data_IF_591987349697
#
_entry.id   IF_591987349697
#
_cell.length_a   1.000
_cell.length_b   1.000
_cell.length_c   1.000
_cell.angle_alpha   90.00
_cell.angle_beta   90.00
_cell.angle_gamma   90.00
#
_symmetry.space_group_name_H-M   'P 1'
#
loop_
_entity.id
_entity.type
_entity.pdbx_description
1 polymer ?
#
# COMPACT_ATOMS: atom_id res chain seq x y z
N UNK A 1 7.95 -75.53 36.95
CA UNK A 1 7.42 -74.18 38.05
C UNK A 1 8.97 -73.49 37.74
N UNK A 2 8.70 -72.50 36.59
CA UNK A 2 9.41 -71.01 37.15
C UNK A 2 8.52 -69.87 36.03
N UNK A 3 8.64 -68.89 36.27
CA UNK A 3 7.46 -67.67 35.96
C UNK A 3 7.45 -67.75 34.37
N UNK A 4 6.49 -66.60 34.21
CA UNK A 4 6.07 -66.38 32.57
C UNK A 4 7.04 -65.06 32.37
N UNK A 5 7.53 -64.99 31.05
CA UNK A 5 8.07 -63.76 30.63
C UNK A 5 7.54 -62.74 30.05
N UNK A 6 7.59 -61.10 30.44
CA UNK A 6 6.67 -59.72 30.44
C UNK A 6 6.96 -59.18 29.26
N UNK A 7 6.12 -59.42 28.18
CA UNK A 7 6.43 -58.25 26.81
C UNK A 7 6.17 -57.19 27.24
N UNK A 8 7.40 -56.43 27.27
CA UNK A 8 7.61 -55.22 26.95
C UNK A 8 6.55 -54.22 25.87
N UNK A 9 5.47 -54.24 26.00
CA UNK A 9 5.20 -52.89 24.77
C UNK A 9 5.79 -52.03 24.80
N UNK A 10 6.95 -51.53 23.31
CA UNK A 10 7.18 -50.27 23.34
C UNK A 10 6.17 -49.51 22.56
N UNK A 11 5.65 -48.75 23.57
CA UNK A 11 4.57 -47.52 23.00
C UNK A 11 5.73 -46.41 22.20
N UNK A 12 5.92 -46.53 20.56
CA UNK A 12 6.52 -45.46 20.17
C UNK A 12 6.06 -44.24 20.46
N UNK A 13 5.90 -42.98 21.04
CA UNK A 13 5.06 -41.99 20.54
C UNK A 13 5.13 -41.27 19.55
N UNK A 14 4.80 -41.35 18.18
CA UNK A 14 5.40 -40.43 17.01
C UNK A 14 4.72 -39.17 17.24
N UNK A 15 5.35 -38.28 18.01
CA UNK A 15 5.21 -36.85 18.10
C UNK A 15 5.47 -36.36 16.52
N UNK A 16 4.07 -35.99 16.06
CA UNK A 16 4.56 -35.44 14.88
C UNK A 16 4.38 -33.79 15.27
N UNK A 17 5.47 -33.15 15.26
CA UNK A 17 5.70 -32.19 15.40
C UNK A 17 4.90 -31.00 14.09
N UNK A 18 4.17 -30.96 13.97
CA UNK A 18 2.90 -29.67 13.68
C UNK A 18 3.72 -28.26 14.09
N UNK A 19 4.52 -28.18 12.97
CA UNK A 19 4.67 -26.71 13.37
C UNK A 19 3.54 -25.75 12.42
N UNK A 20 3.66 -25.34 12.94
CA UNK A 20 2.40 -23.84 12.51
C UNK A 20 3.21 -22.62 12.25
N UNK A 21 3.19 -22.86 10.70
CA UNK A 21 3.83 -21.51 10.42
C UNK A 21 2.85 -20.08 10.74
N UNK A 22 3.24 -19.88 12.40
CA UNK A 22 2.51 -18.81 12.50
C UNK A 22 3.79 -18.04 11.43
N UNK A 23 3.07 -16.92 10.60
CA UNK A 23 3.98 -16.29 9.86
C UNK A 23 4.83 -15.35 10.85
N UNK A 24 5.67 -15.38 10.77
CA UNK A 24 6.76 -14.80 11.12
C UNK A 24 6.68 -13.20 11.51
N UNK A 25 5.95 -13.02 12.48
CA UNK A 25 5.85 -11.50 12.93
C UNK A 25 7.62 -10.88 12.91
N UNK A 26 7.31 -9.79 12.22
CA UNK A 26 8.57 -9.33 12.10
C UNK A 26 9.60 -8.87 13.96
N UNK A 27 10.17 -9.22 13.68
CA UNK A 27 11.25 -9.10 15.15
C UNK A 27 11.55 -7.82 15.39
N UNK A 28 10.97 -7.37 16.63
CA UNK A 28 11.17 -5.83 17.10
C UNK A 28 12.87 -4.88 16.82
N UNK A 29 13.55 -5.80 16.44
CA UNK A 29 15.49 -5.34 15.66
C UNK A 29 15.18 -5.34 14.59
N UNK A 30 14.74 -5.73 13.40
CA UNK A 30 14.11 -5.77 12.39
C UNK A 30 13.01 -4.66 11.90
N UNK A 31 12.07 -4.05 12.55
CA UNK A 31 11.38 -3.12 12.42
C UNK A 31 12.14 -2.04 13.16
N UNK A 32 13.16 -1.78 14.13
CA UNK A 32 13.55 -0.72 14.39
C UNK A 32 14.80 -0.53 13.03
N UNK A 33 15.23 -1.46 12.75
CA UNK A 33 16.03 -1.34 11.78
C UNK A 33 15.71 -0.70 9.75
N UNK A 34 14.47 -1.44 10.15
CA UNK A 34 13.66 -0.95 8.73
C UNK A 34 12.85 0.90 9.08
N UNK A 35 13.03 1.17 10.21
CA UNK A 35 12.74 2.66 10.38
C UNK A 35 13.76 3.37 10.21
N UNK A 36 15.14 3.05 10.67
CA UNK A 36 16.44 3.66 10.58
C UNK A 36 16.84 3.66 9.17
N UNK A 37 16.33 2.38 8.37
CA UNK A 37 17.04 2.27 6.90
C UNK A 37 16.26 3.46 5.88
N UNK A 38 14.59 3.59 6.21
CA UNK A 38 13.92 4.16 5.81
C UNK A 38 14.35 5.86 5.88
N UNK A 39 14.76 6.02 7.35
CA UNK A 39 15.30 7.75 7.46
C UNK A 39 16.82 8.06 7.22
N UNK A 40 17.35 7.26 6.80
CA UNK A 40 18.53 6.97 5.84
C UNK A 40 18.27 7.82 4.51
N UNK A 41 17.32 6.71 3.60
CA UNK A 41 16.84 7.33 2.09
C UNK A 41 15.58 8.75 2.52
N UNK A 42 14.83 8.86 3.47
CA UNK A 42 14.77 10.40 3.82
C UNK A 42 15.42 11.42 3.46
N UNK A 43 16.84 10.86 4.44
CA UNK A 43 18.15 12.05 4.31
C UNK A 43 18.23 12.03 2.78
N UNK A 44 17.96 11.05 2.22
CA UNK A 44 18.99 10.95 0.79
C UNK A 44 17.71 11.89 0.07
N UNK A 45 16.81 11.61 -0.04
CA UNK A 45 15.38 12.31 -0.42
C UNK A 45 15.29 13.42 -0.66
N UNK A 46 15.45 13.74 0.43
CA UNK A 46 14.81 15.23 0.86
C UNK A 46 16.54 15.89 0.62
N UNK A 47 17.64 15.72 0.91
CA UNK A 47 19.03 16.74 0.34
C UNK A 47 19.02 16.45 -1.20
N UNK A 48 18.94 15.31 -1.80
CA UNK A 48 18.60 15.38 -3.25
C UNK A 48 17.76 16.39 -3.90
N UNK A 49 16.22 16.46 -3.30
CA UNK A 49 15.49 17.17 -3.61
C UNK A 49 16.09 18.93 -3.43
N UNK A 50 16.13 18.65 -2.54
CA UNK A 50 16.48 20.53 -2.03
C UNK A 50 17.73 20.98 -1.81
N UNK A 51 18.51 20.14 -2.93
CA UNK A 51 20.06 20.76 -3.24
C UNK A 51 20.92 21.11 -1.86
N UNK A 52 20.56 19.92 -0.56
CA UNK A 52 21.21 20.09 0.42
C UNK A 52 22.61 19.23 0.51
N UNK A 53 23.45 19.32 0.68
CA UNK A 53 24.50 18.60 0.44
C UNK A 53 25.23 18.15 1.56
N UNK A 54 24.80 18.93 2.66
CA UNK A 54 24.84 18.75 4.08
C UNK A 54 23.84 17.25 4.68
N UNK A 55 22.62 17.38 4.11
CA UNK A 55 22.16 16.90 4.80
C UNK A 55 21.71 15.10 4.06
N UNK A 56 22.18 15.40 2.66
CA UNK A 56 22.44 14.41 1.68
C UNK A 56 23.86 13.63 2.05
N UNK A 57 24.66 14.37 2.91
CA UNK A 57 26.07 13.92 3.48
C UNK A 57 25.47 12.32 4.46
N UNK A 58 24.56 12.83 5.02
CA UNK A 58 24.43 12.08 6.08
C UNK A 58 23.41 10.99 5.93
N UNK A 59 22.97 10.68 4.78
CA UNK A 59 22.99 9.15 4.16
C UNK A 59 23.71 8.54 3.53
N UNK A 60 25.20 8.71 3.39
CA UNK A 60 26.43 8.22 2.66
C UNK A 60 27.33 7.81 3.53
N UNK A 61 28.01 6.82 3.91
CA UNK A 61 29.28 6.53 4.51
C UNK A 61 30.40 7.23 3.51
N UNK A 62 31.75 7.74 3.78
CA UNK A 62 32.27 8.68 3.16
C UNK A 62 32.95 8.05 2.40
N UNK A 63 33.23 6.45 2.41
CA UNK A 63 33.76 5.92 1.16
C UNK A 63 32.97 5.42 0.08
N UNK A 64 31.40 5.75 0.34
CA UNK A 64 30.61 5.02 -0.51
C UNK A 64 31.01 5.42 -2.19
N UNK A 65 30.66 4.48 -3.22
CA UNK A 65 30.90 4.70 -4.42
C UNK A 65 29.76 4.25 -4.97
N UNK A 66 29.38 5.37 -6.07
CA UNK A 66 28.28 5.38 -6.90
C UNK A 66 28.85 4.67 -8.13
N UNK A 67 27.82 4.02 -9.08
CA UNK A 67 28.13 3.29 -10.59
C UNK A 67 27.00 3.97 -11.37
N UNK A 68 27.05 4.75 -11.79
CA UNK A 68 26.12 5.33 -12.87
C UNK A 68 26.59 5.67 -14.94
N UNK A 69 25.53 5.94 -14.71
CA UNK A 69 25.81 6.08 -16.35
C UNK A 69 25.76 7.35 -17.16
N UNK A 70 26.92 7.15 -18.28
CA UNK A 70 26.74 8.11 -19.20
C UNK A 70 26.95 7.49 -20.83
N UNK A 71 26.82 8.59 -21.80
CA UNK A 71 26.22 8.09 -23.02
C UNK A 71 27.93 7.44 -23.92
N UNK A 72 28.90 7.79 -23.25
CA UNK A 72 30.19 7.66 -23.20
C UNK A 72 31.06 6.64 -22.12
N UNK A 73 30.24 6.77 -21.23
CA UNK A 73 31.10 5.80 -20.17
C UNK A 73 29.61 5.07 -19.63
N UNK A 74 29.31 4.13 -19.82
CA UNK A 74 28.20 3.08 -19.21
C UNK A 74 28.23 2.46 -17.81
N UNK A 75 29.83 2.87 -17.05
CA UNK A 75 30.05 2.25 -15.90
C UNK A 75 30.72 3.86 -15.57
N UNK A 76 30.39 4.25 -15.04
CA UNK A 76 31.12 6.18 -14.04
C UNK A 76 31.21 6.02 -13.10
N UNK A 77 31.93 5.10 -12.59
CA UNK A 77 32.43 5.34 -11.09
C UNK A 77 32.94 6.71 -10.31
N UNK A 78 31.75 7.35 -9.72
CA UNK A 78 32.53 8.04 -8.52
C UNK A 78 32.17 7.99 -6.98
N UNK A 79 32.89 9.08 -6.12
CA UNK A 79 32.91 9.17 -4.74
C UNK A 79 31.66 9.85 -4.29
N UNK A 80 31.01 9.19 -3.22
CA UNK A 80 30.02 10.10 -2.56
C UNK A 80 30.49 11.82 -2.24
N UNK A 81 31.56 12.19 -1.97
CA UNK A 81 32.00 13.58 -2.47
C UNK A 81 32.34 13.77 -3.53
N UNK A 82 32.03 13.41 -4.29
CA UNK A 82 32.00 14.19 -5.53
C UNK A 82 30.60 14.13 -6.18
N UNK A 83 29.61 13.42 -5.82
CA UNK A 83 27.99 12.95 -6.44
C UNK A 83 27.62 14.72 -5.17
N UNK A 84 27.79 14.61 -4.05
CA UNK A 84 27.27 15.74 -2.83
C UNK A 84 27.55 16.94 -3.77
N UNK A 85 28.94 17.34 -4.24
CA UNK A 85 29.28 18.34 -4.98
C UNK A 85 28.38 18.98 -6.07
N UNK A 86 27.27 17.98 -6.23
CA UNK A 86 26.38 18.65 -7.43
C UNK A 86 25.26 19.14 -6.75
N UNK A 87 25.52 19.19 -5.08
CA UNK A 87 24.09 19.50 -4.60
C UNK A 87 24.59 20.94 -4.11
N UNK A 88 25.33 21.89 -4.78
CA UNK A 88 25.79 23.61 -4.20
C UNK A 88 24.70 24.01 -3.56
N UNK A 89 25.72 24.38 -2.22
CA UNK A 89 25.02 25.70 -1.28
C UNK A 89 24.12 26.25 -1.97
N UNK A 90 24.72 27.16 -3.05
CA UNK A 90 23.97 27.95 -3.58
C UNK A 90 22.52 27.94 -3.58
N UNK A 91 21.84 26.73 -3.94
CA UNK A 91 20.56 26.42 -4.05
C UNK A 91 19.97 25.36 -2.90
N UNK A 92 20.76 25.49 -1.81
CA UNK A 92 20.09 25.33 -0.38
C UNK A 92 18.70 25.31 -0.16
N UNK A 93 17.90 24.16 0.37
CA UNK A 93 16.37 24.26 0.81
C UNK A 93 15.35 24.42 -0.62
N UNK A 94 15.79 24.83 -1.80
CA UNK A 94 15.26 24.97 -2.93
C UNK A 94 14.79 23.46 -3.36
N UNK A 95 13.30 23.26 -3.40
CA UNK A 95 12.95 21.73 -4.21
C UNK A 95 13.15 22.33 -5.85
N UNK A 96 13.77 21.37 -5.92
CA UNK A 96 14.19 20.81 -7.39
C UNK A 96 12.89 20.52 -8.22
N UNK A 97 11.96 19.77 -7.71
CA UNK A 97 10.77 19.38 -7.69
C UNK A 97 10.95 16.95 -8.16
N UNK A 98 12.41 17.03 -7.62
CA UNK A 98 12.38 15.48 -6.94
C UNK A 98 11.42 14.84 -6.21
N UNK A 99 10.66 13.95 -6.43
CA UNK A 99 9.76 13.07 -5.49
C UNK A 99 10.48 11.82 -5.38
N UNK A 100 11.22 11.36 -4.42
CA UNK A 100 11.28 10.16 -4.16
C UNK A 100 10.20 9.46 -3.19
N UNK A 101 10.68 8.12 -3.34
CA UNK A 101 9.69 7.18 -2.81
C UNK A 101 10.68 5.55 -2.78
N UNK A 102 10.43 4.83 -1.24
CA UNK A 102 10.77 3.66 -1.52
C UNK A 102 9.78 2.63 -2.20
N UNK A 103 10.70 1.63 -2.51
CA UNK A 103 9.91 0.46 -3.39
C UNK A 103 10.24 -0.57 -2.66
N UNK A 104 10.86 -1.07 -2.02
CA UNK A 104 11.33 -2.02 -1.83
C UNK A 104 12.99 -1.65 -0.67
N UNK A 105 12.89 -2.37 0.72
CA UNK A 105 13.69 -2.75 1.47
C UNK A 105 13.99 -3.80 1.82
N UNK A 106 14.97 -5.02 1.42
CA UNK A 106 15.73 -6.29 2.03
C UNK A 106 16.73 -6.08 2.98
N UNK A 107 16.35 -6.64 3.99
CA UNK A 107 17.33 -6.59 5.33
C UNK A 107 18.17 -7.96 6.05
N UNK A 108 19.35 -7.93 6.07
CA UNK A 108 19.77 -9.41 6.47
C UNK A 108 21.47 -8.60 7.23
N UNK A 109 20.62 -8.49 8.84
CA UNK A 109 21.90 -8.46 9.97
C UNK A 109 22.11 -6.81 9.72
N UNK A 110 23.59 -6.75 9.69
CA UNK A 110 23.86 -5.39 9.34
C UNK A 110 24.26 -4.94 7.70
N UNK A 111 23.58 -5.63 7.18
CA UNK A 111 23.47 -5.39 5.74
C UNK A 111 22.09 -5.30 4.86
N UNK A 112 21.85 -3.94 4.12
CA UNK A 112 20.57 -3.95 3.59
C UNK A 112 20.46 -3.44 2.01
N UNK A 113 19.77 -4.05 1.60
CA UNK A 113 19.69 -3.03 0.19
C UNK A 113 17.98 -2.74 -0.34
N UNK A 114 18.00 -1.64 -0.66
CA UNK A 114 17.04 -0.51 -1.04
C UNK A 114 16.71 -0.25 -2.40
N UNK A 115 15.51 -0.21 -2.91
CA UNK A 115 15.17 0.40 -4.30
C UNK A 115 14.18 1.88 -3.56
N UNK A 116 14.70 2.79 -4.64
CA UNK A 116 13.81 4.11 -4.49
C UNK A 116 13.34 4.46 -6.04
N UNK A 117 12.07 5.03 -6.20
CA UNK A 117 11.76 5.66 -7.05
C UNK A 117 12.18 6.68 -7.18
N UNK A 118 12.53 7.57 -7.91
CA UNK A 118 12.78 9.21 -8.03
C UNK A 118 12.37 9.65 -9.60
N UNK A 119 10.92 10.63 -9.36
CA UNK A 119 10.38 11.05 -10.35
C UNK A 119 10.80 12.83 -10.37
N UNK A 120 10.88 12.59 -11.72
CA UNK A 120 10.81 14.36 -12.09
C UNK A 120 9.95 14.72 -12.92
N UNK A 121 8.33 14.94 -12.54
CA UNK A 121 7.35 15.21 -13.61
C UNK A 121 7.81 16.28 -14.38
N UNK A 122 8.55 17.37 -14.30
CA UNK A 122 8.93 18.33 -15.61
C UNK A 122 9.17 17.86 -16.42
N UNK A 123 10.32 16.88 -16.54
CA UNK A 123 11.53 16.46 -17.25
C UNK A 123 10.56 15.17 -17.78
N UNK A 124 9.29 14.24 -17.45
CA UNK A 124 8.66 13.35 -17.67
C UNK A 124 9.92 11.95 -17.99
N UNK A 125 11.01 12.13 -16.55
CA UNK A 125 11.69 11.12 -16.14
C UNK A 125 11.75 10.61 -14.85
N UNK A 126 11.82 8.90 -14.94
CA UNK A 126 11.93 8.46 -14.03
C UNK A 126 13.48 8.01 -13.71
N UNK A 127 13.83 7.89 -12.23
CA UNK A 127 14.73 7.07 -12.14
C UNK A 127 14.58 5.98 -11.17
N UNK A 128 14.81 4.60 -10.80
CA UNK A 128 15.21 3.55 -10.03
C UNK A 128 16.97 3.68 -9.56
N UNK A 129 16.45 3.93 -8.65
CA UNK A 129 18.27 3.86 -7.37
C UNK A 129 18.41 2.72 -7.25
N UNK A 130 19.30 1.73 -7.11
CA UNK A 130 19.56 0.78 -6.27
C UNK A 130 20.78 1.23 -5.53
N UNK A 131 20.25 0.93 -3.67
CA UNK A 131 21.61 1.15 -2.47
C UNK A 131 22.04 0.02 -2.20
N UNK A 132 23.13 -0.20 -1.82
CA UNK A 132 23.59 -1.26 -0.60
C UNK A 132 23.99 -0.57 0.37
N UNK A 133 23.26 -0.67 1.38
CA UNK A 133 23.36 0.22 2.97
C UNK A 133 24.37 -1.20 3.74
N UNK A 134 25.10 -0.13 4.95
CA UNK A 134 25.69 -0.90 6.06
C UNK A 134 25.07 -0.63 7.39
N UNK A 135 24.90 -1.14 8.26
CA UNK A 135 24.84 -0.79 9.44
C UNK A 135 26.63 -0.92 10.08
N UNK A 136 27.23 0.91 10.40
CA UNK A 136 28.65 1.01 10.74
C UNK A 136 28.37 1.87 11.70
N UNK A 137 29.05 0.97 12.81
CA UNK A 137 28.87 1.98 14.39
C UNK A 137 27.45 2.13 14.92
N UNK A 138 26.63 1.26 14.38
CA UNK A 138 24.97 1.19 14.81
C UNK A 138 24.32 2.17 13.86
N UNK A 139 24.48 2.68 12.70
CA UNK A 139 24.04 4.15 12.38
C UNK A 139 23.59 3.06 10.78
N UNK A 140 23.03 3.38 9.51
CA UNK A 140 22.68 2.18 8.95
C UNK A 140 23.18 3.84 7.71
N UNK A 141 24.20 3.27 6.93
CA UNK A 141 24.35 4.29 5.72
C UNK A 141 24.73 3.69 4.94
N UNK A 142 24.25 4.58 2.98
CA UNK A 142 24.41 3.86 1.88
C UNK A 142 26.20 3.75 1.61
N UNK A 143 26.66 2.72 1.61
CA UNK A 143 27.92 2.25 0.75
C UNK A 143 27.77 2.22 -0.67
N UNK A 144 27.08 1.69 -1.10
CA UNK A 144 26.85 2.14 -2.74
C UNK A 144 25.70 2.25 -3.35
N UNK A 145 25.69 3.45 -4.48
CA UNK A 145 24.17 3.41 -5.20
C UNK A 145 24.42 3.09 -6.70
N UNK A 146 23.72 2.66 -7.20
CA UNK A 146 23.64 2.77 -8.79
C UNK A 146 21.78 3.45 -9.14
N UNK A 147 21.99 3.84 -10.51
CA UNK A 147 20.38 4.14 -11.05
C UNK A 147 20.78 4.11 -12.39
N UNK A 148 19.09 3.72 -12.81
CA UNK A 148 18.51 3.63 -13.95
C UNK A 148 17.61 4.62 -14.42
N UNK A 149 17.84 5.69 -15.63
CA UNK A 149 16.56 6.66 -16.05
C UNK A 149 16.19 6.11 -16.85
N UNK A 150 14.59 6.34 -17.39
CA UNK A 150 13.41 6.18 -18.40
C UNK A 150 12.48 7.10 -18.33
N UNK A 151 12.25 7.44 -19.20
CA UNK A 151 11.23 8.09 -19.74
C UNK A 151 9.94 7.72 -18.91
N UNK A 152 8.98 8.97 -18.69
CA UNK A 152 8.17 8.37 -17.44
C UNK A 152 6.45 9.32 -17.88
N UNK A 153 5.46 9.30 -17.95
CA UNK A 153 4.04 9.91 -17.77
C UNK A 153 4.04 9.93 -15.74
N UNK A 154 4.75 9.65 -14.99
CA UNK A 154 4.38 9.82 -13.59
C UNK A 154 4.46 11.31 -13.18
N UNK A 155 2.74 11.86 -12.91
CA UNK A 155 2.52 13.37 -12.29
C UNK A 155 2.96 13.46 -11.09
N UNK A 156 3.72 12.41 -10.11
CA UNK A 156 4.04 12.68 -8.84
C UNK A 156 2.92 12.93 -8.15
N UNK A 157 1.56 12.74 -8.37
CA UNK A 157 0.56 13.05 -7.50
C UNK A 157 0.19 11.26 -7.05
N UNK A 158 -0.42 11.17 -5.77
CA UNK A 158 -0.58 9.85 -4.84
C UNK A 158 -1.74 9.79 -4.69
N UNK A 159 -2.47 8.27 -4.78
CA UNK A 159 -3.73 7.53 -4.36
C UNK A 159 -3.08 6.69 -3.25
N UNK A 160 -4.46 7.03 -2.08
CA UNK A 160 -3.89 5.68 -0.90
C UNK A 160 -5.23 4.98 -1.67
N UNK A 161 -4.27 3.70 -1.49
CA UNK A 161 -5.58 2.41 -0.96
C UNK A 161 -5.70 2.19 -0.05
N UNK A 162 -6.74 2.06 0.50
CA UNK A 162 -7.14 1.49 2.37
C UNK A 162 -7.65 0.52 2.09
N UNK A 163 -7.30 -0.76 2.67
CA UNK A 163 -7.36 -2.61 2.65
C UNK A 163 -7.68 -2.59 3.71
N UNK A 164 -8.03 -4.08 4.40
CA UNK A 164 -8.35 -4.11 5.38
C UNK A 164 -7.15 -5.37 5.90
N UNK A 165 -6.61 -5.44 7.54
CA UNK A 165 -6.05 -6.37 8.02
C UNK A 165 -6.24 -7.51 8.24
N UNK A 166 -7.84 -7.95 7.98
CA UNK A 166 -8.59 -8.90 8.76
C UNK A 166 -8.29 -10.26 7.82
N UNK A 167 -7.51 -11.15 8.14
CA UNK A 167 -7.82 -12.02 7.99
C UNK A 167 -8.79 -13.60 8.00
N UNK A 168 -9.79 -13.15 8.73
CA UNK A 168 -10.97 -14.28 9.27
C UNK A 168 -12.22 -12.92 9.36
N UNK A 169 -13.59 -14.09 8.92
CA UNK A 169 -14.90 -12.89 9.24
C UNK A 169 -15.05 -12.93 10.98
N UNK A 170 -14.88 -11.70 11.40
CA UNK A 170 -14.79 -12.07 12.75
C UNK A 170 -14.07 -12.72 13.35
N UNK A 171 -15.00 -13.27 14.86
CA UNK A 171 -14.43 -14.07 15.68
C UNK A 171 -13.85 -15.54 14.92
N UNK A 172 -14.06 -15.77 13.84
CA UNK A 172 -14.29 -17.10 13.51
C UNK A 172 -13.27 -17.11 12.95
N UNK A 173 -12.93 -19.01 12.34
CA UNK A 173 -12.17 -19.29 11.38
C UNK A 173 -12.30 -19.31 10.16
N UNK A 174 -12.94 -18.58 10.04
CA UNK A 174 -13.63 -18.96 8.41
C UNK A 174 -12.62 -17.65 7.82
N UNK A 175 -11.64 -18.12 6.78
CA UNK A 175 -10.51 -17.48 5.98
C UNK A 175 -11.77 -16.15 4.79
N UNK A 176 -10.71 -14.71 4.94
CA UNK A 176 -11.02 -14.07 4.02
C UNK A 176 -10.17 -13.36 3.37
N UNK A 177 -10.28 -12.38 2.89
CA UNK A 177 -9.07 -11.30 2.13
C UNK A 177 -9.93 -10.62 0.98
N UNK A 178 -8.51 -9.29 1.41
CA UNK A 178 -8.75 -8.36 0.15
C UNK A 178 -8.92 -8.82 -0.98
N UNK A 179 -9.73 -8.51 -2.22
CA UNK A 179 -10.10 -9.15 -3.14
C UNK A 179 -8.60 -8.52 -4.36
N UNK A 180 -8.07 -9.18 -4.49
CA UNK A 180 -6.45 -9.07 -5.52
C UNK A 180 -7.38 -8.73 -7.14
N UNK A 181 -8.62 -9.04 -7.34
CA UNK A 181 -9.07 -8.88 -8.81
C UNK A 181 -9.61 -7.15 -8.34
N UNK A 182 -9.84 -6.46 -7.67
CA UNK A 182 -10.45 -5.19 -7.14
C UNK A 182 -8.69 -4.03 -7.43
N UNK A 183 -8.06 -5.20 -6.52
CA UNK A 183 -6.65 -4.48 -6.48
C UNK A 183 -6.45 -3.70 -7.37
N UNK A 184 -6.09 -4.89 -8.57
CA UNK A 184 -5.09 -4.83 -10.06
C UNK A 184 -5.62 -3.97 -10.70
N UNK A 185 -6.97 -3.90 -10.60
CA UNK A 185 -7.58 -3.39 -11.88
C UNK A 185 -8.11 -2.05 -11.68
N UNK A 186 -8.02 -1.87 -10.31
CA UNK A 186 -7.65 -0.08 -10.36
C UNK A 186 -6.50 0.60 -10.20
N UNK A 187 -5.65 -0.30 -9.39
CA UNK A 187 -3.82 -0.31 -9.76
C UNK A 187 -3.50 -0.31 -10.78
N UNK A 188 -3.92 -1.01 -12.10
CA UNK A 188 -3.64 -0.62 -13.38
C UNK A 188 -3.75 0.75 -14.14
N UNK A 189 -5.21 0.67 -13.99
CA UNK A 189 -5.56 2.47 -14.44
C UNK A 189 -4.98 3.69 -14.01
N UNK A 190 -4.54 3.58 -12.14
CA UNK A 190 -4.15 5.00 -12.17
C UNK A 190 -2.22 5.09 -12.09
N UNK A 191 -2.09 3.16 -12.51
CA UNK A 191 -0.61 3.26 -13.07
C UNK A 191 -0.30 4.21 -14.71
N UNK A 192 -1.13 3.73 -15.45
CA UNK A 192 -1.75 4.08 -16.48
C UNK A 192 -1.71 5.60 -16.94
N UNK A 193 -2.35 6.00 -16.07
CA UNK A 193 -2.59 7.92 -16.06
C UNK A 193 -1.39 8.66 -14.97
N UNK A 194 -0.85 7.84 -15.04
CA UNK A 194 0.53 8.49 -14.23
C UNK A 194 0.75 8.65 -12.79
N UNK A 195 -0.30 8.05 -12.01
CA UNK A 195 -0.73 8.51 -10.75
C UNK A 195 0.32 7.15 -9.93
N UNK A 196 1.11 7.67 -8.99
CA UNK A 196 1.56 6.95 -8.10
C UNK A 196 0.57 6.24 -6.72
N UNK A 197 0.61 4.70 -6.44
CA UNK A 197 -0.26 4.28 -5.57
C UNK A 197 0.35 3.70 -4.52
N UNK A 198 0.25 4.16 -3.01
CA UNK A 198 0.34 3.52 -2.07
C UNK A 198 -0.19 2.67 -1.07
N UNK A 199 -0.40 1.54 -0.37
CA UNK A 199 -1.20 1.18 0.50
C UNK A 199 -1.07 1.37 2.10
N UNK A 200 -2.19 1.71 2.34
CA UNK A 200 -2.58 1.29 4.03
C UNK A 200 -3.33 0.46 4.18
N UNK A 201 -3.08 -0.04 5.60
CA UNK A 201 -4.09 -1.37 6.28
C UNK A 201 -3.79 -0.83 7.87
N UNK A 202 -5.40 -0.96 8.66
CA UNK A 202 -5.07 -0.70 9.51
C UNK A 202 -3.76 -1.42 10.87
N UNK A 203 -3.54 -2.19 10.47
CA UNK A 203 -2.01 -2.98 11.03
C UNK A 203 -0.47 -2.80 10.41
N UNK A 204 -1.01 -2.21 9.14
CA UNK A 204 0.41 -2.54 8.11
C UNK A 204 0.66 -3.94 7.71
N UNK A 205 1.71 -3.75 7.36
CA UNK A 205 2.15 -4.96 6.55
C UNK A 205 1.38 -5.76 5.62
N UNK A 206 1.85 -7.47 6.01
CA UNK A 206 0.97 -8.25 4.70
C UNK A 206 -0.66 -8.50 4.81
N UNK A 207 -0.63 -8.24 3.70
CA UNK A 207 -2.14 -8.43 3.68
C UNK A 207 -2.70 -9.70 3.24
N UNK A 208 -3.77 -10.35 3.89
CA UNK A 208 -4.81 -11.39 3.66
C UNK A 208 -4.84 -11.36 1.71
N UNK A 209 -4.45 -12.06 1.22
CA UNK A 209 -5.11 -12.06 -0.25
C UNK A 209 -6.52 -13.33 -0.95
N UNK A 210 -7.42 -12.51 -1.88
CA UNK A 210 -8.30 -13.71 -2.13
C UNK A 210 -8.48 -13.42 -3.93
N UNK A 211 -9.30 -14.07 -3.98
CA UNK A 211 -9.79 -14.45 -5.59
C UNK A 211 -8.53 -14.07 -6.67
N UNK A 212 -7.48 -14.96 -6.56
CA UNK A 212 -6.31 -14.63 -7.00
C UNK A 212 -6.42 -15.56 -8.34
N UNK A 213 -6.28 -15.60 -9.71
CA UNK A 213 -6.30 -16.13 -10.96
C UNK A 213 -5.55 -15.65 -12.00
N UNK A 214 -4.38 -16.77 -12.11
CA UNK A 214 -3.24 -16.15 -12.80
C UNK A 214 -3.81 -16.94 -14.61
N UNK A 215 -4.45 -17.60 -14.82
CA UNK A 215 -4.99 -17.14 -16.10
C UNK A 215 -5.09 -16.46 -16.70
N UNK A 216 -5.77 -14.99 -15.95
CA UNK A 216 -6.27 -13.66 -16.53
C UNK A 216 -4.87 -12.87 -16.75
N UNK A 217 -4.92 -12.08 -17.35
CA UNK A 217 -3.18 -11.38 -17.99
C UNK A 217 -2.99 -10.52 -17.03
N UNK A 218 -3.49 -9.66 -16.99
CA UNK A 218 -3.80 -8.20 -15.47
C UNK A 218 -3.14 -9.18 -14.01
N UNK A 219 -3.98 -9.97 -13.35
CA UNK A 219 -3.60 -11.32 -11.93
C UNK A 219 -1.93 -11.53 -12.70
N UNK A 220 -1.83 -12.03 -13.60
CA UNK A 220 -0.39 -13.02 -13.74
C UNK A 220 0.64 -11.49 -13.41
N UNK A 221 0.48 -10.73 -14.16
CA UNK A 221 1.01 -9.17 -14.54
C UNK A 221 1.67 -8.92 -13.03
N UNK A 222 0.58 -8.75 -12.29
CA UNK A 222 0.57 -8.40 -11.01
C UNK A 222 1.20 -9.15 -9.75
N UNK A 223 0.98 -10.35 -9.81
CA UNK A 223 1.19 -11.33 -8.77
C UNK A 223 3.07 -11.74 -9.39
N UNK A 224 3.42 -11.38 -9.95
CA UNK A 224 4.70 -11.66 -10.46
C UNK A 224 5.58 -10.43 -10.66
N UNK A 225 5.16 -9.21 -10.29
CA UNK A 225 6.03 -7.84 -10.16
C UNK A 225 6.46 -7.48 -8.77
N UNK A 226 7.41 -7.49 -8.87
CA UNK A 226 8.31 -7.76 -7.08
C UNK A 226 7.89 -5.92 -6.23
N UNK A 227 7.78 -5.45 -7.34
CA UNK A 227 8.08 -3.86 -6.89
C UNK A 227 6.08 -4.08 -5.88
N UNK A 228 5.10 -4.08 -7.24
CA UNK A 228 3.78 -4.11 -6.48
C UNK A 228 3.77 -5.45 -5.37
N UNK A 229 4.06 -6.38 -5.37
CA UNK A 229 3.91 -7.56 -4.53
C UNK A 229 4.57 -7.27 -3.17
N UNK A 230 5.94 -6.34 -3.42
CA UNK A 230 6.75 -5.89 -1.78
C UNK A 230 5.50 -4.66 -1.35
N UNK A 231 5.03 -4.25 -2.27
CA UNK A 231 4.26 -2.85 -1.88
C UNK A 231 2.62 -3.39 -0.67
N UNK A 232 2.12 -4.70 -1.64
CA UNK A 232 0.90 -4.64 -0.77
C UNK A 232 1.51 -5.75 0.10
N UNK A 233 2.56 -6.18 0.49
CA UNK A 233 2.72 -7.02 1.34
C UNK A 233 3.77 -6.36 2.49
N UNK A 234 3.98 -4.99 2.19
CA UNK A 234 4.56 -4.04 3.63
C UNK A 234 3.63 -2.85 3.61
N UNK A 235 1.93 -3.09 3.80
CA UNK A 235 1.36 -1.65 3.57
C UNK A 235 1.82 -0.68 4.75
N UNK A 236 1.82 0.14 4.73
CA UNK A 236 1.66 1.51 5.58
C UNK A 236 0.64 0.96 6.81
N UNK A 237 1.21 1.35 7.90
CA UNK A 237 0.00 1.91 9.21
C UNK A 237 -0.33 3.21 8.76
N UNK A 238 -1.93 3.84 9.45
CA UNK A 238 -2.20 4.49 9.46
C UNK A 238 -1.30 6.11 10.03
N UNK A 239 -0.49 5.66 11.07
CA UNK A 239 0.65 6.59 11.66
C UNK A 239 1.62 6.64 10.64
N UNK A 240 2.13 6.20 9.62
CA UNK A 240 3.07 6.55 8.42
C UNK A 240 2.41 7.41 7.30
N UNK A 241 1.20 7.78 6.96
CA UNK A 241 0.87 8.70 6.12
C UNK A 241 0.17 10.00 6.22
N UNK A 242 0.81 10.50 5.58
CA UNK A 242 1.00 12.53 5.47
C UNK A 242 -0.39 12.32 4.16
N UNK A 243 -1.50 12.86 5.16
CA UNK A 243 -2.87 12.91 4.25
C UNK A 243 -2.60 14.12 3.03
N UNK A 244 -1.42 15.06 3.25
CA UNK A 244 -1.17 16.24 2.01
C UNK A 244 -0.81 15.65 0.99
N UNK A 245 -0.25 14.13 1.16
CA UNK A 245 0.63 13.56 0.26
C UNK A 245 -0.50 13.09 -1.42
N UNK A 246 -1.49 12.72 -0.49
CA UNK A 246 -3.00 12.32 -1.48
C UNK A 246 -3.92 13.41 -2.24
N UNK A 247 -3.81 12.87 -3.30
CA UNK A 247 -5.31 13.58 -3.64
C UNK A 247 -6.76 12.67 -3.81
N UNK A 248 -6.85 11.37 -3.34
CA UNK A 248 -7.69 10.61 -3.43
C UNK A 248 -7.46 9.52 -2.60
N UNK A 249 -8.32 8.82 -1.32
CA UNK A 249 -8.82 7.44 -1.16
C UNK A 249 -9.32 6.59 -1.78
N UNK A 250 -8.85 5.19 -1.65
CA UNK A 250 -9.78 4.24 -2.56
C UNK A 250 -9.97 2.86 -1.61
N UNK A 251 -10.77 2.98 -1.10
CA UNK A 251 -11.64 1.91 0.10
C UNK A 251 -11.52 0.68 -0.99
N UNK A 252 -10.60 -0.82 -1.02
CA UNK A 252 -10.77 -1.48 -2.00
C UNK A 252 -11.42 -2.25 -0.48
N UNK A 253 -12.50 -3.54 -1.53
CA UNK A 253 -13.18 -4.59 -1.26
C UNK A 253 -12.49 -5.78 -1.36
N UNK A 254 -13.10 -6.95 -1.35
CA UNK A 254 -12.94 -8.31 -0.92
C UNK A 254 -14.10 -8.33 0.65
N UNK A 255 -14.40 -9.31 1.33
CA UNK A 255 -15.24 -9.33 2.04
C UNK A 255 -14.99 -9.01 3.48
N UNK A 256 -13.63 -8.92 3.62
CA UNK A 256 -12.44 -8.58 4.84
C UNK A 256 -12.45 -7.38 4.96
N UNK A 257 -12.97 -6.19 3.79
CA UNK A 257 -13.65 -5.02 3.88
C UNK A 257 -14.45 -4.64 5.47
N UNK A 258 -15.13 -5.41 5.38
CA UNK A 258 -16.28 -4.87 6.75
C UNK A 258 -15.29 -5.12 8.15
N UNK A 259 -13.86 -5.32 7.90
CA UNK A 259 -13.59 -5.56 9.55
C UNK A 259 -12.80 -4.33 9.40
N UNK A 260 -12.65 -3.57 10.92
CA UNK A 260 -11.15 -2.87 11.18
C UNK A 260 -11.29 -1.58 10.69
N UNK A 261 -11.34 -1.66 8.95
CA UNK A 261 -11.15 0.01 8.05
C UNK A 261 -12.27 0.68 8.69
N UNK A 262 -13.61 0.47 9.06
CA UNK A 262 -14.48 1.16 9.04
C UNK A 262 -14.40 2.11 10.37
N UNK A 263 -14.08 1.75 11.16
CA UNK A 263 -14.47 1.90 12.75
C UNK A 263 -12.39 2.24 12.93
N UNK A 264 -11.82 2.62 12.46
CA UNK A 264 -10.42 3.17 12.33
C UNK A 264 -10.06 4.32 12.72
N UNK A 265 -10.52 5.34 13.50
CA UNK A 265 -10.19 6.22 13.58
C UNK A 265 -9.38 7.13 13.16
N UNK A 266 -8.06 6.36 12.56
CA UNK A 266 -6.96 7.39 11.50
C UNK A 266 -7.35 7.20 10.88
N UNK A 267 -7.74 5.93 10.17
CA UNK A 267 -8.01 6.18 8.59
C UNK A 267 -9.15 6.86 8.29
N UNK A 268 -10.22 7.15 9.27
CA UNK A 268 -11.21 7.98 9.09
C UNK A 268 -10.46 9.38 9.26
N UNK A 269 -9.66 9.79 9.95
CA UNK A 269 -9.41 11.01 10.20
C UNK A 269 -8.57 11.40 8.65
N UNK A 270 -7.41 10.69 8.15
CA UNK A 270 -6.67 10.42 7.11
C UNK A 270 -7.56 10.79 5.56
N UNK A 271 -9.23 10.32 5.79
CA UNK A 271 -9.93 10.20 4.50
C UNK A 271 -10.51 11.83 4.66
N UNK A 272 -11.01 11.76 5.81
CA UNK A 272 -11.99 13.27 5.77
C UNK A 272 -10.26 14.50 5.71
N UNK A 273 -9.62 14.22 5.80
CA UNK A 273 -8.47 15.16 5.63
C UNK A 273 -8.61 15.60 4.45
N UNK A 274 -7.56 13.98 3.56
CA UNK A 274 -7.25 14.26 2.20
C UNK A 274 -8.72 14.70 1.56
N UNK A 275 -10.74 14.98 1.91
CA UNK A 275 -11.44 15.25 1.70
C UNK A 275 -11.70 16.53 1.82
N UNK A 276 -11.72 17.27 2.82
CA UNK A 276 -12.20 18.25 3.27
C UNK A 276 -10.84 19.71 2.87
N UNK A 277 -9.43 18.99 3.42
CA UNK A 277 -8.62 20.25 3.59
C UNK A 277 -7.79 20.03 2.11
N UNK A 278 -8.17 18.65 1.34
CA UNK A 278 -6.76 18.62 0.21
C UNK A 278 -7.91 18.56 -0.93
N UNK A 279 -9.20 18.91 -0.43
CA UNK A 279 -10.38 18.79 -2.20
C UNK A 279 -9.85 17.68 -2.55
N UNK A 280 -9.51 16.51 -2.15
CA UNK A 280 -9.28 15.15 -2.58
C UNK A 280 -10.51 14.39 -2.87
N UNK A 281 -10.31 12.98 -3.58
CA UNK A 281 -11.76 12.34 -3.94
C UNK A 281 -11.74 10.87 -2.88
N UNK A 282 -12.65 10.73 -1.86
CA UNK A 282 -13.02 9.18 -1.54
C UNK A 282 -13.80 8.16 -2.62
N UNK A 283 -13.43 6.88 -2.43
CA UNK A 283 -14.08 6.21 -3.23
C UNK A 283 -13.85 4.85 -2.67
N UNK A 284 -14.38 4.07 -3.15
CA UNK A 284 -14.95 2.78 -2.24
C UNK A 284 -15.82 1.55 -3.59
N UNK A 285 -14.76 0.17 -3.87
CA UNK A 285 -15.74 -0.86 -4.45
C UNK A 285 -16.17 -1.67 -3.86
N UNK A 286 -17.13 -2.55 -4.52
CA UNK A 286 -17.65 -3.79 -3.78
C UNK A 286 -17.92 -3.36 -2.17
N UNK A 287 -17.58 -4.36 -1.24
CA UNK A 287 -17.38 -4.34 0.32
C UNK A 287 -16.54 -3.23 0.73
N UNK A 288 -15.79 -2.97 -0.03
CA UNK A 288 -14.66 -1.82 0.43
C UNK A 288 -15.62 -0.24 1.12
N UNK A 289 -17.33 -0.33 0.36
CA UNK A 289 -17.99 0.83 0.61
C UNK A 289 -18.30 0.98 2.35
N UNK A 290 -18.01 -0.75 3.15
CA UNK A 290 -18.26 -0.67 4.63
C UNK A 290 -17.43 0.90 5.14
N UNK A 291 -15.74 0.72 4.90
CA UNK A 291 -15.04 1.46 4.99
C UNK A 291 -15.52 2.98 4.88
N UNK A 292 -16.39 3.60 3.88
CA UNK A 292 -16.66 4.72 3.56
C UNK A 292 -18.10 5.09 4.75
N UNK A 293 -18.86 3.96 5.42
CA UNK A 293 -20.49 4.54 5.80
C UNK A 293 -20.01 5.29 6.53
N UNK A 294 -19.16 4.82 7.69
CA UNK A 294 -18.81 5.72 9.46
C UNK A 294 -18.46 7.51 9.39
N UNK A 295 -17.65 7.07 7.81
CA UNK A 295 -17.24 8.61 7.50
C UNK A 295 -17.92 9.98 7.81
N UNK A 296 -17.74 11.27 8.69
CA UNK A 296 -18.39 11.86 8.69
C UNK A 296 -17.91 13.58 8.18
N UNK A 297 -18.20 14.52 7.72
CA UNK A 297 -17.90 15.76 7.73
C UNK A 297 -17.86 16.43 9.11
N UNK A 298 -16.66 17.67 9.30
CA UNK A 298 -16.55 18.14 9.67
C UNK A 298 -17.82 19.19 10.61
N UNK A 299 -18.59 19.01 9.87
CA UNK A 299 -20.12 19.41 10.47
C UNK A 299 -20.68 18.24 11.71
N UNK A 300 -20.40 17.48 11.69
CA UNK A 300 -20.74 15.98 11.86
C UNK A 300 -21.72 15.06 11.37
N UNK A 301 -22.05 15.36 10.21
CA UNK A 301 -23.02 15.19 9.04
C UNK A 301 -22.27 13.59 8.64
N UNK A 302 -22.58 12.83 8.00
CA UNK A 302 -22.21 11.58 7.42
C UNK A 302 -21.86 12.15 6.08
N UNK A 303 -20.60 11.99 5.73
CA UNK A 303 -20.61 11.80 4.11
C UNK A 303 -21.39 11.03 3.19
N UNK A 304 -22.11 9.91 3.16
CA UNK A 304 -23.04 9.40 2.54
C UNK A 304 -24.25 10.18 2.52
N UNK A 305 -24.71 11.22 3.54
CA UNK A 305 -25.74 11.59 3.49
C UNK A 305 -26.26 12.80 1.91
N UNK A 306 -27.28 12.10 1.88
CA UNK A 306 -27.98 12.89 0.33
C UNK A 306 -27.23 12.63 -0.87
N UNK A 307 -25.96 11.46 -0.94
CA UNK A 307 -25.52 11.21 -1.98
C UNK A 307 -26.08 10.00 -2.58
N UNK A 308 -25.90 9.77 -4.02
CA UNK A 308 -25.73 8.46 -4.59
C UNK A 308 -24.35 7.72 -4.03
N UNK A 309 -24.77 6.49 -3.50
CA UNK A 309 -23.73 5.46 -3.56
C UNK A 309 -24.14 4.13 -3.89
N UNK A 310 -22.96 3.57 -4.16
CA UNK A 310 -22.79 1.86 -4.45
C UNK A 310 -22.13 1.39 -3.64
N UNK A 311 -22.11 0.08 -3.89
CA UNK A 311 -21.30 -0.94 -3.06
C UNK A 311 -21.47 -2.58 -3.40
N UNK A 312 -21.59 -3.77 -3.12
CA UNK A 312 -21.86 -5.04 -3.05
C UNK A 312 -22.98 -4.73 -2.28
N UNK A 313 -24.54 -5.06 -2.47
CA UNK A 313 -25.80 -4.96 -1.91
C UNK A 313 -25.74 -6.00 -0.81
N UNK A 314 -26.59 -5.56 0.25
CA UNK A 314 -27.32 -6.39 0.88
C UNK A 314 -28.17 -7.66 0.54
N UNK A 315 -28.72 -7.09 -0.57
CA UNK A 315 -29.90 -8.34 -1.35
C UNK A 315 -28.76 -9.47 -2.14
N UNK A 316 -27.53 -9.37 -2.33
CA UNK A 316 -26.72 -10.26 -2.95
C UNK A 316 -26.01 -10.62 -2.45
N UNK A 317 -25.96 -10.85 -0.78
CA UNK A 317 -25.80 -11.73 0.05
C UNK A 317 -26.25 -12.09 0.43
N UNK A 318 -25.95 -13.79 0.73
CA UNK A 318 -26.33 -15.33 0.87
C UNK A 318 -26.42 -15.40 2.71
N UNK A 319 -27.75 -15.23 3.29
CA UNK A 319 -27.20 -15.01 4.65
C UNK A 319 -27.93 -16.52 5.74
N UNK A 320 -27.63 -17.93 4.94
CA UNK A 320 -27.65 -19.04 4.62
C UNK A 320 -26.07 -19.35 5.28
N UNK A 321 -24.77 -18.44 4.68
CA UNK A 321 -23.44 -18.67 4.54
C UNK A 321 -23.06 -18.25 6.25
N UNK A 322 -22.09 -18.87 6.78
CA UNK A 322 -21.62 -19.02 8.12
C UNK A 322 -21.01 -17.31 8.11
N UNK A 323 -20.35 -17.20 7.15
CA UNK A 323 -19.53 -15.74 7.10
C UNK A 323 -20.54 -14.29 7.23
N UNK A 324 -21.91 -14.57 6.55
CA UNK A 324 -22.70 -13.31 6.78
C UNK A 324 -23.01 -13.30 8.28
N UNK A 325 -23.26 -14.28 9.09
CA UNK A 325 -23.69 -13.85 10.28
C UNK A 325 -22.08 -13.46 11.17
N UNK A 326 -21.24 -13.37 10.17
CA UNK A 326 -20.25 -12.63 11.39
C UNK A 326 -19.70 -10.90 10.99
N UNK A 327 -20.69 -10.54 9.97
CA UNK A 327 -20.71 -9.16 9.53
C UNK A 327 -21.30 -8.44 10.35
N UNK A 328 -20.05 -7.24 10.87
CA UNK A 328 -20.34 -6.26 11.80
C UNK A 328 -21.98 -5.51 11.55
N UNK A 329 -22.46 -5.34 10.25
CA UNK A 329 -23.41 -4.41 9.79
C UNK A 329 -23.70 -4.84 8.23
N UNK A 330 -24.79 -4.15 7.90
CA UNK A 330 -25.34 -4.43 6.81
C UNK A 330 -25.00 -3.12 5.73
N UNK A 331 -24.65 -3.06 4.44
CA UNK A 331 -24.22 -2.03 4.04
C UNK A 331 -25.16 -1.18 3.54
N UNK A 332 -26.25 -1.65 2.54
CA UNK A 332 -26.89 -0.77 1.94
C UNK A 332 -27.60 -0.59 3.03
N UNK A 333 -28.10 -1.15 4.24
CA UNK A 333 -29.01 -0.98 5.41
C UNK A 333 -28.32 0.69 6.08
N UNK A 334 -26.80 0.56 6.44
CA UNK A 334 -26.29 1.78 6.80
C UNK A 334 -26.49 2.41 6.60
N UNK A 335 -26.15 2.51 5.03
CA UNK A 335 -25.88 3.65 4.09
C UNK A 335 -27.36 4.63 4.00
N UNK A 336 -28.60 3.82 3.42
CA UNK A 336 -29.84 4.53 3.80
C UNK A 336 -30.36 4.87 5.30
N UNK A 337 -29.57 4.42 6.49
CA UNK A 337 -29.86 4.62 7.57
C UNK A 337 -29.38 6.06 7.96
N UNK A 338 -28.36 6.61 6.75
CA UNK A 338 -27.34 7.58 7.28
C UNK A 338 -27.73 8.54 5.92
N UNK A 339 -28.50 8.59 5.24
CA UNK A 339 -29.64 9.65 4.83
C UNK A 339 -28.73 8.93 3.18
N UNK A 340 -27.63 7.97 2.58
CA UNK A 340 -27.44 7.91 1.82
C UNK A 340 -28.53 7.36 0.41
N UNK A 341 -28.21 7.69 -0.70
CA UNK A 341 -29.25 6.45 -1.39
C UNK A 341 -28.10 5.55 -2.41
N UNK A 342 -28.84 4.48 -1.96
CA UNK A 342 -27.65 3.30 -2.45
C UNK A 342 -28.24 2.80 -3.53
N UNK A 343 -27.76 2.61 -4.45
CA UNK A 343 -28.07 1.83 -6.05
C UNK A 343 -27.17 1.11 -6.26
N UNK A 344 -27.75 0.16 -7.46
CA UNK A 344 -26.82 -1.18 -8.09
C UNK A 344 -27.63 -1.22 -9.12
N UNK A 345 -26.83 -2.15 -10.19
CA UNK A 345 -27.54 -3.00 -10.85
C UNK A 345 -27.55 -4.52 -11.05
N UNK A 346 -27.83 -5.32 -12.03
CA UNK A 346 -28.03 -6.72 -11.68
C UNK A 346 -26.76 -7.29 -11.29
N UNK A 347 -26.77 -8.29 -10.93
CA UNK A 347 -25.39 -8.64 -9.96
C UNK A 347 -24.47 -9.30 -11.69
N UNK A 348 -23.18 -9.30 -11.09
CA UNK A 348 -22.32 -9.30 -11.88
C UNK A 348 -22.04 -8.62 -12.97
N UNK A 349 -23.02 -7.37 -13.04
CA UNK A 349 -22.85 -6.32 -13.83
C UNK A 349 -21.96 -4.86 -13.44
N UNK A 350 -21.07 -4.42 -14.17
CA UNK A 350 -20.28 -2.94 -13.43
C UNK A 350 -21.57 -2.06 -13.32
N UNK A 351 -21.46 -1.00 -12.23
CA UNK A 351 -22.14 -0.42 -11.64
C UNK A 351 -21.48 0.84 -10.77
N UNK A 352 -21.33 2.10 -11.58
CA UNK A 352 -20.46 2.90 -10.89
C UNK A 352 -21.57 4.36 -10.26
N UNK A 353 -21.00 4.74 -9.57
CA UNK A 353 -21.74 5.94 -8.81
C UNK A 353 -20.96 7.16 -8.37
N UNK A 354 -20.94 8.29 -9.45
CA UNK A 354 -19.97 9.66 -9.36
C UNK A 354 -21.01 10.32 -8.48
N UNK A 355 -21.05 10.94 -7.35
CA UNK A 355 -21.63 11.90 -6.80
C UNK A 355 -20.95 13.41 -6.37
N UNK A 356 -20.61 14.32 -7.13
CA UNK A 356 -18.81 15.05 -6.60
C UNK A 356 -17.93 13.95 -6.41
N UNK A 357 -17.37 14.52 -5.67
CA UNK A 357 -15.82 14.17 -5.21
C UNK A 357 -15.77 12.78 -4.32
N UNK A 358 -17.25 11.78 -4.43
CA UNK A 358 -17.54 10.39 -3.43
C UNK A 358 -17.58 9.62 -5.21
N UNK A 359 -16.80 8.28 -5.50
CA UNK A 359 -16.93 7.90 -6.54
C UNK A 359 -17.14 6.01 -5.84
N UNK A 360 -18.07 5.44 -6.13
CA UNK A 360 -18.52 4.00 -5.41
C UNK A 360 -18.98 3.61 -6.38
N UNK A 361 -18.44 1.95 -6.41
CA UNK A 361 -18.69 0.90 -7.28
C UNK A 361 -19.50 -0.52 -6.98
N UNK A 362 -19.94 -1.15 -7.50
CA UNK A 362 -20.53 -2.21 -6.71
C UNK A 362 -19.95 -3.63 -6.65
N UNK A 363 -18.75 -3.92 -7.29
CA UNK A 363 -18.16 -5.31 -7.27
C UNK A 363 -16.75 -4.61 -8.19
N UNK A 364 -16.29 -6.06 -8.03
CA UNK A 364 -15.07 -6.12 -8.96
C UNK A 364 -15.03 -5.19 -10.48
N UNK A 365 -15.67 -6.10 -11.02
CA UNK A 365 -16.04 -5.90 -12.48
C UNK A 365 -15.86 -4.27 -12.57
N UNK A 366 -16.70 -3.34 -11.21
CA UNK A 366 -16.54 -2.09 -11.07
C UNK A 366 -15.47 -1.34 -11.35
N UNK A 367 -14.09 -1.62 -10.29
CA UNK A 367 -13.21 -1.25 -10.56
C UNK A 367 -12.27 -0.42 -11.21
N UNK A 368 -12.06 -0.93 -12.13
CA UNK A 368 -11.76 -0.28 -13.38
C UNK A 368 -12.35 0.93 -13.98
N UNK A 369 -13.57 0.85 -13.61
CA UNK A 369 -14.83 2.25 -13.63
C UNK A 369 -14.70 3.25 -12.95
N UNK A 370 -14.67 2.41 -11.65
CA UNK A 370 -14.19 3.46 -10.31
C UNK A 370 -13.08 4.44 -10.34
N UNK A 371 -11.81 3.48 -11.17
CA UNK A 371 -10.65 4.36 -11.10
C UNK A 371 -10.34 5.41 -12.28
N UNK A 372 -11.62 5.17 -13.00
CA UNK A 372 -11.24 5.88 -14.25
C UNK A 372 -12.49 7.15 -14.10
N UNK A 373 -13.43 6.85 -13.45
CA UNK A 373 -13.84 8.19 -13.02
C UNK A 373 -13.09 9.00 -11.98
N UNK A 374 -12.30 8.44 -10.82
CA UNK A 374 -11.54 8.91 -10.35
C UNK A 374 -10.50 10.01 -10.88
N UNK A 375 -9.75 9.13 -11.95
CA UNK A 375 -8.88 9.89 -12.58
C UNK A 375 -9.61 10.95 -13.78
N UNK A 376 -10.98 11.06 -14.09
CA UNK A 376 -11.48 12.28 -14.87
C UNK A 376 -11.66 13.16 -13.87
N UNK A 377 -11.83 13.39 -12.54
CA UNK A 377 -12.34 14.49 -11.77
C UNK A 377 -11.09 15.13 -11.37
N UNK A 378 -9.88 13.96 -10.90
CA UNK A 378 -8.61 14.68 -11.07
C UNK A 378 -8.27 15.54 -12.25
N UNK A 379 -8.36 14.98 -13.69
CA UNK A 379 -7.69 15.86 -14.77
C UNK A 379 -8.50 16.97 -14.83
N UNK A 380 -9.35 17.85 -14.44
CA UNK A 380 -10.30 18.77 -14.11
C UNK A 380 -9.51 20.15 -13.51
#
# INVERSE_FOLDING_TARGET
MVKPRTFLAILLSLSVLLSYSEGKAIQPQQSDDLAAITQTLELYFYGSSHSDAETLAQAFHPDALLYLEKADTPVWQISSEEYLSWHKDENKGRDNGRIGRVLQIDVEGNLATAKAEILIPHKQLRYVDSFLLKKVAGKWQIISKSAAGTDSNANGQRILFILSSAHFHGDSNLPTGVSFSEIVNAYDEFIKAGYSVDFVSPDGGALPLAYINTSEPIHKKYLYDADFMYAIGNTLTPADVEPAEYRAVHYVGGTNAMYGVADNAEIQRISMEIYEQHNGIISAVCHGTAGIAHLRLQNGEYLVKGKRISGYPDEYENPDRPYFKEFPFHITKTIEARGGNFLYSPRGQEHVEVDGRVVTGQNYQSSAGVAKAMIAILQQ
#
